data_IF_184328873312
#
_entry.id   IF_184328873312
#
_cell.length_a   1.000
_cell.length_b   1.000
_cell.length_c   1.000
_cell.angle_alpha   90.00
_cell.angle_beta   90.00
_cell.angle_gamma   90.00
#
_symmetry.space_group_name_H-M   'P 1'
#
loop_
_entity.id
_entity.type
_entity.pdbx_description
1 polymer ?
#
# COMPACT_ATOMS: atom_id res chain seq x y z
N UNK A 1 1.93 29.16 -3.84
CA UNK A 1 3.24 29.58 -5.19
C UNK A 1 2.40 28.30 -5.99
N UNK A 2 1.91 28.91 -7.08
CA UNK A 2 1.15 28.15 -8.32
C UNK A 2 2.17 27.19 -9.06
N UNK A 3 3.47 27.83 -9.00
CA UNK A 3 4.92 26.67 -9.56
C UNK A 3 5.13 25.31 -8.65
N UNK A 4 4.54 25.66 -7.51
CA UNK A 4 4.83 24.36 -6.49
C UNK A 4 3.90 23.41 -6.69
N UNK A 5 2.56 23.66 -6.51
CA UNK A 5 1.18 23.09 -7.09
C UNK A 5 1.78 22.42 -7.97
N UNK A 6 1.92 22.93 -9.58
CA UNK A 6 2.17 21.98 -10.70
C UNK A 6 3.72 21.26 -10.56
N UNK A 7 4.19 21.63 -9.81
CA UNK A 7 5.82 20.64 -9.59
C UNK A 7 4.90 19.35 -8.73
N UNK A 8 3.97 19.31 -7.85
CA UNK A 8 3.46 18.81 -6.62
C UNK A 8 2.35 17.40 -7.34
N UNK A 9 1.53 18.10 -8.57
CA UNK A 9 0.39 17.69 -9.45
C UNK A 9 1.09 16.41 -10.96
N UNK A 10 2.61 17.33 -11.18
CA UNK A 10 2.83 16.47 -11.93
C UNK A 10 3.49 15.17 -11.76
N UNK A 11 4.90 16.03 -10.70
CA UNK A 11 5.44 14.69 -10.42
C UNK A 11 4.58 13.24 -9.78
N UNK A 12 3.88 13.66 -8.72
CA UNK A 12 2.57 13.08 -8.37
C UNK A 12 1.99 12.13 -9.05
N UNK A 13 1.32 12.57 -10.27
CA UNK A 13 0.78 11.94 -11.82
C UNK A 13 2.05 11.21 -12.33
N UNK A 14 2.71 11.68 -13.01
CA UNK A 14 3.89 11.14 -13.64
C UNK A 14 4.43 9.51 -12.40
N UNK A 15 4.33 9.48 -11.57
CA UNK A 15 4.82 8.22 -10.19
C UNK A 15 3.55 7.50 -10.12
N UNK A 16 2.25 8.04 -10.22
CA UNK A 16 1.10 7.26 -10.25
C UNK A 16 0.74 6.49 -11.40
N UNK A 17 1.60 7.23 -12.90
CA UNK A 17 1.65 6.60 -14.10
C UNK A 17 2.62 5.42 -13.96
N UNK A 18 3.61 5.75 -13.66
CA UNK A 18 4.96 4.46 -13.85
C UNK A 18 4.48 3.30 -12.54
N UNK A 19 4.03 3.45 -11.67
CA UNK A 19 2.94 2.25 -10.59
C UNK A 19 2.25 1.56 -11.52
N UNK A 20 1.88 2.26 -12.16
CA UNK A 20 0.16 1.69 -12.93
C UNK A 20 1.04 0.91 -14.01
N UNK A 21 1.49 1.39 -14.91
CA UNK A 21 2.56 0.57 -15.90
C UNK A 21 3.43 -0.36 -15.20
N UNK A 22 4.31 -0.42 -13.61
CA UNK A 22 5.16 -1.61 -13.48
C UNK A 22 4.06 -2.92 -13.27
N UNK A 23 2.79 -2.14 -12.89
CA UNK A 23 1.92 -3.29 -12.10
C UNK A 23 1.65 -3.86 -13.53
N UNK A 24 0.94 -3.79 -14.34
CA UNK A 24 0.05 -3.72 -15.60
C UNK A 24 1.31 -5.00 -15.92
N UNK A 25 2.40 -4.31 -16.71
CA UNK A 25 3.96 -4.90 -17.08
C UNK A 25 3.51 -6.27 -16.27
N UNK A 26 3.81 -6.07 -14.63
CA UNK A 26 3.61 -7.37 -13.42
C UNK A 26 2.78 -8.64 -13.91
N UNK A 27 1.52 -8.03 -14.19
CA UNK A 27 0.09 -9.14 -14.37
C UNK A 27 0.23 -9.72 -15.60
N UNK A 28 0.84 -9.47 -16.50
CA UNK A 28 1.09 -9.36 -18.25
C UNK A 28 1.88 -11.09 -17.74
N UNK A 29 3.43 -10.55 -17.23
CA UNK A 29 4.29 -11.38 -17.06
C UNK A 29 4.00 -12.72 -16.02
N UNK A 30 3.10 -12.68 -15.54
CA UNK A 30 2.42 -14.07 -14.12
C UNK A 30 1.40 -14.73 -15.31
N UNK A 31 1.29 -14.44 -16.65
CA UNK A 31 0.41 -14.71 -17.57
C UNK A 31 1.31 -16.25 -17.53
N UNK A 32 2.70 -15.77 -17.92
CA UNK A 32 3.77 -16.79 -18.54
C UNK A 32 4.56 -17.73 -17.37
N UNK A 33 3.79 -17.59 -16.11
CA UNK A 33 4.79 -17.95 -14.60
C UNK A 33 3.71 -19.26 -14.21
N UNK A 34 2.10 -19.54 -15.29
CA UNK A 34 1.19 -20.67 -14.87
C UNK A 34 1.83 -22.01 -14.96
N UNK A 35 3.01 -22.01 -15.73
CA UNK A 35 3.20 -24.08 -15.81
C UNK A 35 3.80 -24.25 -14.56
N UNK A 36 4.83 -23.36 -13.61
CA UNK A 36 5.61 -24.20 -12.31
C UNK A 36 4.65 -23.86 -11.12
N UNK A 37 3.98 -25.07 -10.08
CA UNK A 37 4.05 -25.07 -9.35
C UNK A 37 5.41 -24.46 -8.15
N UNK A 38 4.99 -23.15 -7.43
CA UNK A 38 6.19 -22.60 -6.80
C UNK A 38 6.65 -23.41 -5.65
N UNK A 39 7.69 -23.80 -5.50
CA UNK A 39 8.70 -24.45 -4.53
C UNK A 39 8.58 -23.81 -3.55
N UNK A 40 8.01 -24.06 -2.15
CA UNK A 40 7.98 -22.89 -0.96
C UNK A 40 9.18 -23.39 -0.62
N UNK A 41 10.57 -22.79 -0.23
CA UNK A 41 11.38 -22.56 0.63
C UNK A 41 10.61 -21.84 2.05
N UNK A 42 10.43 -22.55 2.96
CA UNK A 42 10.10 -21.38 4.54
C UNK A 42 11.20 -20.59 4.49
N UNK A 43 10.94 -19.14 4.21
CA UNK A 43 12.18 -18.35 4.49
C UNK A 43 12.03 -18.23 5.23
N UNK A 44 13.80 -18.13 6.29
CA UNK A 44 14.29 -18.41 6.85
C UNK A 44 13.60 -16.94 8.33
N UNK A 45 12.82 -17.70 9.15
CA UNK A 45 12.04 -16.90 9.95
C UNK A 45 12.23 -15.61 10.21
N UNK A 46 13.31 -14.66 10.51
CA UNK A 46 13.06 -13.37 10.89
C UNK A 46 13.21 -12.62 9.33
N UNK A 47 13.96 -13.18 8.16
CA UNK A 47 13.82 -11.67 6.98
C UNK A 47 12.72 -11.57 6.44
N UNK A 48 11.76 -12.61 6.16
CA UNK A 48 10.28 -11.93 5.72
C UNK A 48 9.76 -10.77 6.53
N UNK A 49 9.94 -11.01 7.79
CA UNK A 49 9.18 -10.05 8.77
C UNK A 49 9.48 -8.90 8.66
N UNK A 50 10.96 -8.98 8.62
CA UNK A 50 11.99 -7.59 8.29
C UNK A 50 11.68 -6.84 7.02
N UNK A 51 11.85 -7.56 5.92
CA UNK A 51 11.36 -7.26 4.70
C UNK A 51 9.87 -6.69 4.46
N UNK A 52 9.17 -7.04 4.79
CA UNK A 52 7.71 -6.62 5.39
C UNK A 52 7.35 -5.24 5.97
N UNK A 53 7.89 -5.48 7.24
CA UNK A 53 8.26 -3.89 7.89
C UNK A 53 9.16 -2.85 7.03
N UNK A 54 9.83 -3.35 6.49
CA UNK A 54 10.81 -2.25 6.35
C UNK A 54 9.89 -1.88 4.89
N UNK A 55 9.25 -2.54 4.00
CA UNK A 55 8.36 -2.19 3.16
C UNK A 55 7.47 -1.62 3.51
N UNK A 56 6.51 -1.62 4.70
CA UNK A 56 5.37 -0.69 5.44
C UNK A 56 5.99 0.70 5.45
N UNK A 57 7.34 0.45 6.23
CA UNK A 57 7.84 1.86 7.10
C UNK A 57 8.49 2.91 6.07
N UNK A 58 8.70 2.39 4.92
CA UNK A 58 9.47 3.40 3.92
C UNK A 58 8.35 3.47 3.01
N UNK A 59 7.39 3.58 3.58
CA UNK A 59 5.64 3.97 2.46
C UNK A 59 5.44 5.39 3.01
N UNK A 60 5.98 6.28 2.52
CA UNK A 60 5.46 7.90 3.12
C UNK A 60 4.34 8.39 2.55
N UNK A 61 3.69 7.70 1.67
CA UNK A 61 2.53 7.79 1.68
C UNK A 61 1.43 7.59 2.91
N UNK A 62 1.87 6.73 4.13
CA UNK A 62 1.13 6.24 5.28
C UNK A 62 1.58 7.50 6.27
N UNK A 63 2.25 7.83 6.43
CA UNK A 63 2.93 8.96 7.24
C UNK A 63 2.45 10.18 6.77
N UNK A 64 2.34 10.38 5.24
CA UNK A 64 1.71 11.76 4.88
C UNK A 64 -0.18 11.97 5.14
N UNK A 65 -0.72 11.06 4.58
CA UNK A 65 -1.96 10.81 4.72
C UNK A 65 -2.50 11.01 6.11
N UNK A 66 -1.76 9.60 7.61
CA UNK A 66 -2.61 9.69 8.80
C UNK A 66 -1.85 11.61 9.30
N UNK A 67 -0.66 11.76 9.21
CA UNK A 67 0.00 12.70 9.48
C UNK A 67 -1.15 14.01 9.25
N UNK A 68 -1.80 14.20 7.79
CA UNK A 68 -2.64 15.43 7.53
C UNK A 68 -4.06 15.25 8.50
N UNK A 69 -4.33 14.10 8.35
CA UNK A 69 -5.92 13.61 8.92
C UNK A 69 -5.90 13.94 10.67
N UNK A 70 -4.87 13.45 10.86
CA UNK A 70 -4.51 13.78 12.56
C UNK A 70 -4.23 15.38 13.05
N UNK A 71 -3.77 15.90 11.99
CA UNK A 71 -3.46 17.29 12.42
C UNK A 71 -4.33 18.20 12.42
N UNK A 72 -5.41 17.28 11.93
CA UNK A 72 -7.03 18.31 11.85
C UNK A 72 -7.53 18.40 13.14
N UNK A 73 -7.49 16.97 13.84
CA UNK A 73 -8.39 16.30 15.35
C UNK A 73 -7.64 16.79 16.33
N UNK A 74 -6.22 16.13 16.23
CA UNK A 74 -5.38 16.31 17.55
C UNK A 74 -5.00 18.13 17.19
N UNK A 75 -5.49 18.78 17.74
CA UNK A 75 -4.27 20.22 18.60
C UNK A 75 -4.21 20.60 19.79
N UNK A 76 -3.82 21.29 20.02
CA UNK A 76 -2.96 22.06 21.35
C UNK A 76 -3.97 21.88 22.49
N UNK A 77 -5.20 22.22 21.78
CA UNK A 77 -6.67 21.87 22.84
C UNK A 77 -7.19 20.29 23.56
N UNK A 78 -6.07 19.20 23.08
CA UNK A 78 -6.24 18.04 23.28
C UNK A 78 -5.20 17.62 24.69
N UNK A 79 -6.11 17.00 25.63
CA UNK A 79 -5.22 16.72 26.60
C UNK A 79 -4.25 15.47 27.02
N UNK A 80 -3.37 15.61 27.03
CA UNK A 80 -1.84 14.59 27.52
C UNK A 80 -2.54 13.07 27.19
N UNK A 81 -4.04 12.51 28.26
CA UNK A 81 -4.32 11.70 28.36
C UNK A 81 -5.00 11.05 26.85
N UNK A 82 -5.27 11.93 26.46
CA UNK A 82 -6.50 11.87 25.41
C UNK A 82 -5.54 11.91 24.10
N UNK A 83 -4.37 12.22 24.30
CA UNK A 83 -3.21 11.64 22.74
C UNK A 83 -2.89 10.56 23.10
N UNK A 84 -2.59 9.89 24.23
CA UNK A 84 -1.92 8.54 24.53
C UNK A 84 -2.85 7.61 24.33
N UNK A 85 -4.60 7.86 24.46
CA UNK A 85 -5.36 7.09 24.17
C UNK A 85 -5.79 6.90 22.96
N UNK A 86 -5.38 7.99 21.86
CA UNK A 86 -5.79 7.85 20.53
C UNK A 86 -4.48 7.24 19.93
N UNK A 87 -2.99 7.08 20.28
CA UNK A 87 -2.26 6.44 20.12
C UNK A 87 -1.97 5.45 20.45
N UNK A 88 -2.33 4.86 21.52
CA UNK A 88 -2.93 3.36 21.89
C UNK A 88 -3.98 2.79 20.57
N UNK A 89 -5.26 3.12 20.48
CA UNK A 89 -6.50 3.10 19.53
C UNK A 89 -6.12 2.97 18.19
N UNK A 90 -5.16 3.72 17.68
CA UNK A 90 -4.55 3.52 16.32
C UNK A 90 -3.69 2.15 16.25
N UNK A 91 -2.56 2.46 17.66
CA UNK A 91 -1.75 1.10 17.09
C UNK A 91 -2.48 -0.45 17.60
N UNK A 92 -3.08 -0.30 18.63
CA UNK A 92 -4.35 -1.48 18.61
C UNK A 92 -5.20 -2.28 17.48
N UNK A 93 -5.79 -1.00 16.99
CA UNK A 93 -6.54 -1.22 15.89
C UNK A 93 -5.81 -1.95 14.49
N UNK A 94 -4.49 -1.00 14.53
CA UNK A 94 -4.09 -1.18 13.27
C UNK A 94 -3.53 -2.87 13.75
N UNK A 95 -2.84 -3.08 14.66
CA UNK A 95 -2.28 -4.17 14.94
C UNK A 95 -3.04 -5.34 14.57
N UNK A 96 -4.40 -5.42 15.15
CA UNK A 96 -5.72 -6.17 15.12
C UNK A 96 -5.95 -6.64 13.81
N UNK A 97 -6.61 -5.37 12.99
CA UNK A 97 -6.65 -5.90 11.25
C UNK A 97 -5.17 -6.21 10.61
N UNK A 98 -4.22 -5.90 10.69
CA UNK A 98 -2.95 -6.63 9.99
C UNK A 98 -2.52 -7.81 10.60
N UNK A 99 -2.64 -8.41 12.05
CA UNK A 99 -3.20 -9.34 12.37
C UNK A 99 -3.69 -10.34 11.50
N UNK A 100 -5.27 -10.25 11.91
CA UNK A 100 -6.57 -10.54 10.96
C UNK A 100 -6.06 -11.17 9.64
N UNK A 101 -5.89 -10.34 8.84
CA UNK A 101 -5.21 -10.05 7.44
C UNK A 101 -4.47 -11.04 7.04
N UNK A 102 -2.92 -10.60 7.72
CA UNK A 102 -1.94 -12.00 8.07
C UNK A 102 -2.28 -13.41 8.16
N UNK A 103 -2.82 -13.65 9.04
CA UNK A 103 -3.64 -14.77 9.52
C UNK A 103 -4.75 -15.46 8.40
N UNK A 104 -5.23 -14.27 7.58
CA UNK A 104 -6.29 -14.44 6.74
C UNK A 104 -5.56 -15.51 5.60
N UNK A 105 -4.13 -14.45 5.03
CA UNK A 105 -3.45 -14.85 4.32
C UNK A 105 -2.34 -15.58 4.18
N UNK A 106 -2.36 -16.47 5.17
CA UNK A 106 -1.24 -17.59 5.94
C UNK A 106 -2.31 -19.22 5.31
N UNK A 107 -3.51 -18.84 5.41
CA UNK A 107 -4.26 -20.31 5.56
C UNK A 107 -4.07 -20.44 3.71
N UNK A 108 -3.71 -21.97 3.06
CA UNK A 108 -2.80 -22.37 2.08
C UNK A 108 -4.02 -22.07 1.00
N UNK A 109 -5.64 -21.98 1.22
CA UNK A 109 -6.49 -22.18 0.86
C UNK A 109 -6.76 -20.30 -0.03
N UNK A 110 -6.47 -19.80 0.91
CA UNK A 110 -6.50 -17.93 0.86
C UNK A 110 -5.74 -17.60 -0.38
N UNK A 111 -4.12 -18.01 0.13
CA UNK A 111 -2.84 -17.79 -0.63
C UNK A 111 -3.18 -18.17 -2.61
N UNK A 112 -4.06 -19.54 -2.18
CA UNK A 112 -4.01 -20.30 -3.81
C UNK A 112 -4.58 -18.90 -4.43
N UNK A 113 -6.07 -18.95 -3.84
CA UNK A 113 -7.13 -17.82 -4.55
C UNK A 113 -6.72 -16.51 -4.76
N UNK A 114 -5.68 -16.30 -3.75
CA UNK A 114 -5.09 -14.72 -4.03
C UNK A 114 -4.30 -14.97 -5.30
N UNK A 115 -3.46 -16.02 -5.44
CA UNK A 115 -2.62 -15.86 -6.83
C UNK A 115 -3.08 -16.36 -8.02
N UNK A 116 -3.98 -17.17 -8.08
CA UNK A 116 -5.37 -16.80 -8.75
C UNK A 116 -5.70 -15.30 -9.82
N UNK A 117 -5.93 -15.03 -8.64
CA UNK A 117 -6.96 -13.60 -8.83
C UNK A 117 -5.75 -12.63 -9.11
N UNK A 118 -4.14 -12.67 -8.58
CA UNK A 118 -3.07 -11.41 -8.91
C UNK A 118 -3.25 -10.87 -9.57
N UNK A 119 -3.09 -11.33 -10.63
CA UNK A 119 -2.86 -10.92 -12.26
C UNK A 119 -4.21 -9.94 -12.65
N UNK A 120 -5.54 -10.34 -12.24
CA UNK A 120 -6.67 -9.56 -12.69
C UNK A 120 -6.67 -7.96 -11.12
N UNK A 121 -5.96 -8.16 -10.50
CA UNK A 121 -5.78 -7.70 -9.32
C UNK A 121 -5.07 -5.96 -9.61
N UNK A 122 -3.44 -6.57 -10.09
CA UNK A 122 -2.76 -6.40 -10.33
C UNK A 122 -2.95 -5.24 -11.75
N UNK A 123 -3.55 -5.94 -12.94
CA UNK A 123 -4.59 -5.78 -13.68
C UNK A 123 -5.01 -3.94 -13.17
N UNK A 124 -6.60 -4.10 -12.91
CA UNK A 124 -7.19 -3.30 -12.22
C UNK A 124 -6.41 -2.03 -11.54
N UNK A 125 -5.96 -2.31 -10.79
CA UNK A 125 -5.51 -1.40 -10.03
C UNK A 125 -4.05 -0.46 -10.54
N UNK A 126 -3.63 -1.50 -11.73
CA UNK A 126 -2.29 -1.00 -12.23
C UNK A 126 -3.49 0.16 -13.46
N UNK A 127 -4.66 -0.14 -13.70
CA UNK A 127 -5.25 0.55 -14.79
C UNK A 127 -6.23 1.63 -14.11
N UNK A 128 -6.43 1.76 -12.56
CA UNK A 128 -6.79 2.47 -12.00
C UNK A 128 -5.85 3.70 -11.33
N UNK A 129 -4.24 3.08 -11.24
CA UNK A 129 -3.56 4.12 -11.22
C UNK A 129 -2.80 5.20 -11.92
N UNK A 130 -2.69 4.11 -13.23
CA UNK A 130 -2.53 5.03 -14.60
C UNK A 130 -3.83 6.08 -14.95
N UNK A 131 -4.78 5.80 -15.19
CA UNK A 131 -5.91 6.32 -14.88
C UNK A 131 -5.97 7.52 -14.16
N UNK A 132 -5.78 7.44 -12.76
CA UNK A 132 -5.76 8.71 -11.52
C UNK A 132 -4.82 9.38 -12.08
N UNK A 133 -3.34 9.01 -12.34
CA UNK A 133 -2.22 9.40 -12.64
C UNK A 133 -2.62 10.15 -14.07
N UNK A 134 -3.18 10.23 -15.44
CA UNK A 134 -3.31 10.90 -16.18
C UNK A 134 -4.42 12.04 -15.65
N UNK A 135 -5.24 11.37 -14.84
CA UNK A 135 -6.23 12.58 -14.42
C UNK A 135 -5.70 13.48 -13.45
N UNK A 136 -5.16 13.72 -12.58
CA UNK A 136 -3.96 14.14 -12.14
C UNK A 136 -3.40 15.15 -12.72
N UNK A 137 -2.39 14.58 -13.84
CA UNK A 137 -2.07 15.43 -14.93
C UNK A 137 -3.08 16.42 -15.85
N UNK A 138 -4.23 16.31 -15.92
CA UNK A 138 -4.95 17.19 -16.54
C UNK A 138 -5.61 17.86 -15.78
N UNK A 139 -6.21 17.74 -14.60
CA UNK A 139 -6.88 18.52 -13.48
C UNK A 139 -6.63 19.45 -12.59
N UNK A 140 -5.15 19.68 -13.03
CA UNK A 140 -4.14 20.31 -12.37
C UNK A 140 -3.84 22.18 -12.47
#
# INVERSE_FOLDING_TARGET
>A
MAWLHTIIMVGGGLYLCWMGYQMLRGALKKQDAAASSPHIELAQSGRSFLKGLLTNLSNPKAIIYFGSVFSLFVGDNVGAAARWGIFALITLETLAWFTVVASLFALPKMRRGYQRLAKWIDGFAGALFAGFGIHLIISR
#
